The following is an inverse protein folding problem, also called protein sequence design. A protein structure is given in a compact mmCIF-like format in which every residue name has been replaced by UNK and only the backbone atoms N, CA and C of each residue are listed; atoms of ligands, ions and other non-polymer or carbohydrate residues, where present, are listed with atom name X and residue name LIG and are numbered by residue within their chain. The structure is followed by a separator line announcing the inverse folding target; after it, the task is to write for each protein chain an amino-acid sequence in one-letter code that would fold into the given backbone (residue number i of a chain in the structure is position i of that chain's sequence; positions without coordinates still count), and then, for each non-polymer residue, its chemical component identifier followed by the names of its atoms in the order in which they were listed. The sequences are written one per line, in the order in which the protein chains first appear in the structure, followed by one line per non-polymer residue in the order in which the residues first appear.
data_IF_913969449805
#
_entry.id   IF_913969449805
#
_cell.length_a   1.000
_cell.length_b   1.000
_cell.length_c   1.000
_cell.angle_alpha   90.00
_cell.angle_beta   90.00
_cell.angle_gamma   90.00
#
_symmetry.space_group_name_H-M   'P 1'
#
loop_
_entity.id
_entity.type
_entity.pdbx_description
1 polymer ?
#
# COMPACT_ATOMS: atom_id res chain seq x y z
N UNK A 1 10.43 6.48 4.19
CA UNK A 1 10.05 6.48 2.66
C UNK A 1 9.98 5.50 2.48
N UNK A 2 9.49 4.17 1.51
CA UNK A 2 9.63 3.66 1.04
C UNK A 2 9.16 3.25 -0.71
N UNK A 3 9.92 2.68 -1.60
CA UNK A 3 9.33 2.65 -2.79
C UNK A 3 9.38 1.30 -3.13
N UNK A 4 7.74 0.48 -3.28
CA UNK A 4 7.98 -0.53 -3.78
C UNK A 4 7.16 -0.37 -4.94
N UNK A 5 7.36 -2.04 -5.39
CA UNK A 5 6.64 -2.55 -6.87
C UNK A 5 5.43 -2.27 -6.92
N UNK A 6 4.60 -1.77 -7.96
CA UNK A 6 2.97 -2.05 -7.81
C UNK A 6 2.69 -3.44 -8.60
N UNK A 7 2.24 -4.56 -7.88
CA UNK A 7 1.28 -5.82 -8.37
C UNK A 7 -0.01 -5.55 -9.19
N UNK A 8 -0.62 -4.86 -8.62
CA UNK A 8 -2.17 -4.90 -9.41
C UNK A 8 -2.86 -3.48 -8.84
N UNK A 9 -3.68 -2.90 -9.61
CA UNK A 9 -4.30 -1.49 -9.09
C UNK A 9 -6.53 -1.79 -9.22
N UNK A 10 -6.85 -1.45 -8.44
CA UNK A 10 -8.23 -1.44 -8.61
C UNK A 10 -8.55 -0.45 -8.15
N UNK A 11 -9.75 -0.11 -9.25
CA UNK A 11 -10.33 1.70 -9.32
C UNK A 11 -12.11 0.99 -8.69
N UNK A 12 -12.70 1.50 -7.86
CA UNK A 12 -14.12 1.43 -7.86
C UNK A 12 -14.64 2.68 -7.81
N UNK A 13 -15.40 3.01 -9.10
CA UNK A 13 -15.78 4.35 -8.64
C UNK A 13 -14.98 5.49 -8.22
N UNK A 14 -15.12 5.76 -7.59
CA UNK A 14 -14.85 7.07 -6.83
C UNK A 14 -13.11 6.91 -5.81
N UNK A 15 -12.97 5.45 -5.68
CA UNK A 15 -12.31 5.28 -5.21
C UNK A 15 -11.04 3.96 -6.07
N UNK A 16 -10.07 4.18 -5.00
CA UNK A 16 -8.60 3.55 -6.07
C UNK A 16 -7.79 2.64 -4.89
N UNK A 17 -7.21 1.67 -5.15
CA UNK A 17 -6.05 0.59 -4.39
C UNK A 17 -5.11 0.86 -5.37
N UNK A 18 -3.93 0.42 -4.83
CA UNK A 18 -2.40 0.30 -5.52
C UNK A 18 -2.30 -0.79 -4.27
N UNK A 19 -1.62 -1.72 -4.83
CA UNK A 19 -1.52 -3.33 -4.15
C UNK A 19 0.37 -3.38 -4.50
N UNK A 20 1.15 -3.03 -2.93
CA UNK A 20 2.63 -3.00 -3.59
C UNK A 20 2.75 -4.20 -3.17
N UNK A 21 4.27 -4.60 -3.56
CA UNK A 21 4.83 -5.56 -3.15
C UNK A 21 5.84 -5.12 -1.70
N UNK A 22 5.51 -6.09 -0.64
CA UNK A 22 6.53 -5.18 0.59
C UNK A 22 7.16 -7.16 0.87
N UNK A 23 7.94 -7.48 0.71
CA UNK A 23 9.05 -8.97 0.41
C UNK A 23 8.25 -9.93 0.00
N UNK A 24 7.02 -10.81 0.64
CA UNK A 24 6.80 -11.61 0.62
C UNK A 24 4.94 -11.23 0.44
N UNK A 25 4.39 -10.29 0.94
CA UNK A 25 3.18 -9.43 1.63
C UNK A 25 3.31 -8.72 0.59
N UNK A 26 1.63 -7.93 0.36
CA UNK A 26 1.30 -6.72 -0.10
C UNK A 26 1.01 -5.77 0.95
N UNK A 27 1.11 -4.32 0.60
CA UNK A 27 0.83 -3.33 1.06
C UNK A 27 0.07 -2.53 0.77
N UNK A 28 -1.69 -2.99 0.35
CA UNK A 28 -2.65 -1.94 0.37
C UNK A 28 -2.71 -0.51 0.26
N UNK A 29 -2.32 0.86 -0.53
CA UNK A 29 -3.01 2.11 -0.34
C UNK A 29 -3.83 2.61 -1.14
N UNK A 30 -4.67 3.32 -0.39
CA UNK A 30 -5.30 4.07 -1.35
C UNK A 30 -4.37 5.43 -2.02
N UNK A 31 -4.73 5.72 -3.09
CA UNK A 31 -4.64 6.31 -4.03
C UNK A 31 -5.59 7.43 -4.89
N UNK A 32 -5.19 8.64 -5.24
CA UNK A 32 -5.96 9.14 -5.92
C UNK A 32 -6.57 8.56 -7.39
N UNK A 33 -8.08 8.06 -7.74
CA UNK A 33 -8.40 7.93 -8.60
C UNK A 33 -8.18 7.97 -9.83
N UNK A 34 -7.61 9.51 -10.00
CA UNK A 34 -7.36 9.78 -11.45
C UNK A 34 -5.50 9.43 -11.87
N UNK A 35 -4.87 9.29 -10.84
CA UNK A 35 -3.80 8.53 -10.97
C UNK A 35 -3.71 7.32 -11.57
N UNK A 36 -4.73 6.61 -10.57
CA UNK A 36 -4.36 4.92 -10.29
C UNK A 36 -4.37 4.41 -12.07
N UNK A 37 -4.81 5.13 -13.33
CA UNK A 37 -4.68 4.43 -14.07
C UNK A 37 -2.96 4.66 -15.12
N UNK A 38 -2.24 5.43 -14.46
CA UNK A 38 -0.93 5.61 -14.74
C UNK A 38 0.10 4.58 -14.56
N UNK A 39 -0.73 3.92 -13.54
CA UNK A 39 0.44 2.78 -12.71
C UNK A 39 -0.02 1.40 -13.39
N UNK A 40 1.20 0.83 -13.83
CA UNK A 40 1.60 -0.22 -14.10
C UNK A 40 2.07 -1.30 -13.53
N UNK A 41 1.83 -2.55 -13.75
CA UNK A 41 2.40 -3.97 -12.80
C UNK A 41 4.21 -3.76 -12.96
N UNK A 42 4.83 -4.03 -11.84
CA UNK A 42 6.21 -3.56 -11.80
C UNK A 42 6.74 -1.91 -12.04
N UNK A 43 5.65 -0.99 -11.72
CA UNK A 43 6.32 0.30 -11.57
C UNK A 43 6.35 0.80 -10.23
N UNK A 44 7.17 1.13 -9.75
CA UNK A 44 8.34 1.08 -8.26
C UNK A 44 7.24 2.90 -7.91
N UNK A 45 6.47 2.70 -6.83
CA UNK A 45 5.88 3.53 -6.53
C UNK A 45 6.43 4.39 -5.14
N UNK A 46 6.75 5.57 -4.55
CA UNK A 46 6.97 6.02 -3.68
C UNK A 46 6.21 5.86 -2.81
N UNK A 47 6.00 5.75 -1.72
CA UNK A 47 5.04 5.52 0.13
C UNK A 47 5.76 6.03 1.36
N UNK A 48 4.77 6.83 2.12
CA UNK A 48 5.06 7.25 3.15
C UNK A 48 4.05 6.45 4.26
N UNK A 49 4.86 5.79 5.39
CA UNK A 49 4.38 5.73 6.42
C UNK A 49 3.97 6.66 7.85
N UNK A 50 2.87 7.27 7.55
CA UNK A 50 2.94 8.34 8.62
C UNK A 50 3.27 7.72 10.05
N UNK A 51 4.17 8.40 10.39
CA UNK A 51 4.21 8.71 11.90
C UNK A 51 3.03 8.81 13.15
N UNK A 52 3.12 7.70 13.89
CA UNK A 52 1.62 7.71 14.82
C UNK A 52 0.51 7.05 13.98
N UNK A 53 0.10 7.00 12.90
CA UNK A 53 -0.83 5.70 12.12
C UNK A 53 -0.31 4.59 12.26
N UNK A 54 0.67 4.45 12.50
CA UNK A 54 1.00 2.99 12.70
C UNK A 54 1.14 2.50 14.08
N UNK A 55 0.56 0.98 14.12
CA UNK A 55 0.20 0.02 15.00
C UNK A 55 0.97 -1.65 14.75
N UNK A 56 1.41 -1.30 16.43
CA UNK A 56 2.22 -2.53 16.21
C UNK A 56 1.88 -3.46 16.93
N UNK A 57 1.86 -4.80 16.79
CA UNK A 57 1.29 -6.01 17.06
C UNK A 57 2.41 -7.35 18.11
N UNK A 58 2.11 -7.33 19.21
CA UNK A 58 3.09 -8.59 19.58
C UNK A 58 2.53 -10.06 18.41
N UNK A 59 3.69 -10.70 17.95
CA UNK A 59 3.36 -11.68 16.64
C UNK A 59 2.64 -12.65 17.81
N UNK A 60 2.74 -13.53 18.43
CA UNK A 60 2.04 -14.25 19.34
C UNK A 60 1.01 -14.40 20.09
N UNK A 61 0.70 -12.96 20.55
CA UNK A 61 -1.00 -12.87 21.65
C UNK A 61 -1.39 -11.73 20.68
N UNK A 62 -1.24 -11.18 19.08
CA UNK A 62 -2.16 -10.16 18.62
C UNK A 62 -2.39 -8.96 19.22
N UNK A 63 -1.89 -8.39 20.63
CA UNK A 63 -1.91 -7.50 21.54
C UNK A 63 -1.53 -6.33 21.16
N UNK A 64 -1.93 -5.16 20.97
CA UNK A 64 -1.69 -4.06 20.87
C UNK A 64 -0.13 -3.57 21.25
N UNK A 65 0.78 -2.94 21.00
CA UNK A 65 2.16 -2.71 21.49
C UNK A 65 2.09 -1.05 21.78
#
# INVERSE_FOLDING_TARGET
MASLPVQYTEKTGSDATAYLKFGEALVATRVDPEQIGRFKQGDTINIAFPQGKVHVFDAQSGRRM
#
